data_IF_923833431860
#
_entry.id   IF_923833431860
#
_cell.length_a   1.000
_cell.length_b   1.000
_cell.length_c   1.000
_cell.angle_alpha   90.00
_cell.angle_beta   90.00
_cell.angle_gamma   90.00
#
_symmetry.space_group_name_H-M   'P 1'
#
loop_
_entity.id
_entity.type
_entity.pdbx_description
1 polymer ?
#
# COMPACT_ATOMS: atom_id res chain seq x y z
N UNK A 1 -0.03 70.63 -90.01
CA UNK A 1 -0.02 71.91 -88.45
C UNK A 1 0.39 71.42 -87.17
N UNK A 2 1.40 71.62 -87.00
CA UNK A 2 2.62 71.17 -86.19
C UNK A 2 1.78 72.12 -84.96
N UNK A 3 2.39 71.68 -83.55
CA UNK A 3 2.89 71.83 -82.43
C UNK A 3 1.76 71.17 -81.15
N UNK A 4 2.50 70.46 -80.00
CA UNK A 4 4.07 70.68 -79.60
C UNK A 4 3.58 69.80 -77.87
N UNK A 5 4.47 69.35 -77.96
CA UNK A 5 4.96 68.46 -76.18
C UNK A 5 4.77 69.38 -75.51
N UNK A 6 4.16 69.04 -74.26
CA UNK A 6 4.78 69.56 -73.01
C UNK A 6 5.45 68.91 -72.03
N UNK A 7 6.81 68.69 -71.26
CA UNK A 7 7.35 68.34 -70.42
C UNK A 7 6.57 67.23 -69.37
N UNK A 8 7.23 66.57 -68.68
CA UNK A 8 6.11 65.71 -67.35
C UNK A 8 6.70 65.91 -66.54
N UNK A 9 5.72 66.18 -65.03
CA UNK A 9 5.84 66.26 -64.08
C UNK A 9 5.73 64.94 -63.07
N UNK A 10 6.93 64.47 -62.77
CA UNK A 10 6.97 62.87 -62.01
C UNK A 10 6.22 63.80 -60.84
N UNK A 11 5.15 62.73 -60.65
CA UNK A 11 4.40 62.53 -59.30
C UNK A 11 5.09 61.23 -58.91
N UNK A 12 5.23 61.94 -57.54
CA UNK A 12 5.98 60.74 -56.38
C UNK A 12 4.77 59.41 -56.30
N UNK A 13 5.46 58.23 -56.93
CA UNK A 13 4.33 57.00 -56.45
C UNK A 13 4.47 56.91 -55.04
N UNK A 14 2.98 56.38 -54.47
CA UNK A 14 2.92 56.00 -52.92
C UNK A 14 2.50 54.78 -53.05
N UNK A 15 3.52 54.14 -53.73
CA UNK A 15 4.05 52.67 -53.08
C UNK A 15 5.15 52.61 -52.52
N UNK A 16 6.08 53.78 -52.10
CA UNK A 16 7.35 53.01 -51.44
C UNK A 16 7.07 53.34 -49.59
N UNK A 17 5.95 54.34 -49.57
CA UNK A 17 5.62 53.96 -48.07
C UNK A 17 4.38 52.61 -47.48
N UNK A 18 4.37 51.69 -48.41
CA UNK A 18 3.88 50.52 -48.24
C UNK A 18 5.26 49.47 -47.86
N UNK A 19 6.37 49.57 -48.61
CA UNK A 19 7.25 48.57 -48.50
C UNK A 19 8.35 48.99 -47.03
N UNK A 20 8.20 49.94 -46.15
CA UNK A 20 8.78 50.54 -44.62
C UNK A 20 8.49 49.99 -43.75
N UNK A 21 6.68 49.77 -43.58
CA UNK A 21 6.34 49.08 -42.77
C UNK A 21 6.34 47.58 -42.75
N UNK A 22 6.89 47.19 -43.52
CA UNK A 22 7.14 45.61 -43.33
C UNK A 22 8.51 44.70 -43.06
N UNK A 23 10.02 46.25 -43.25
CA UNK A 23 10.83 45.66 -43.09
C UNK A 23 10.85 45.88 -41.69
N UNK A 24 10.52 46.94 -41.35
CA UNK A 24 10.58 47.17 -39.51
C UNK A 24 9.57 45.90 -38.45
N UNK A 25 8.80 45.56 -38.81
CA UNK A 25 8.50 44.37 -38.38
C UNK A 25 9.41 43.13 -38.11
N UNK A 26 10.19 42.59 -39.26
CA UNK A 26 10.82 41.73 -39.57
C UNK A 26 12.19 42.01 -38.83
N UNK A 27 12.66 43.00 -38.25
CA UNK A 27 13.81 43.53 -38.14
C UNK A 27 13.82 43.40 -36.58
N UNK A 28 12.32 43.68 -35.86
CA UNK A 28 11.74 44.09 -34.74
C UNK A 28 11.98 42.00 -34.11
N UNK A 29 11.96 41.74 -34.90
CA UNK A 29 11.30 39.51 -34.37
C UNK A 29 12.85 39.06 -34.21
N UNK A 30 14.00 39.81 -35.09
CA UNK A 30 15.46 39.29 -35.23
C UNK A 30 16.23 39.74 -34.30
N UNK A 31 15.98 41.07 -33.83
CA UNK A 31 16.65 41.57 -32.63
C UNK A 31 16.42 41.22 -31.29
N UNK A 32 15.11 41.06 -31.04
CA UNK A 32 14.69 39.88 -29.97
C UNK A 32 14.75 38.67 -29.70
N UNK A 33 15.36 37.91 -30.52
CA UNK A 33 16.09 36.35 -30.66
C UNK A 33 17.02 36.09 -30.80
N UNK A 34 18.08 37.34 -30.88
CA UNK A 34 19.74 37.70 -30.63
C UNK A 34 20.04 38.01 -28.94
N UNK A 35 19.12 38.66 -28.41
CA UNK A 35 19.75 39.13 -27.47
C UNK A 35 19.58 38.29 -26.47
N UNK A 36 18.56 37.48 -26.20
CA UNK A 36 18.32 36.51 -25.12
C UNK A 36 19.50 34.82 -25.01
N UNK A 37 20.42 35.02 -25.86
CA UNK A 37 21.53 33.96 -25.47
C UNK A 37 22.32 34.28 -24.92
N UNK A 38 22.87 34.92 -24.19
CA UNK A 38 24.08 35.74 -23.58
C UNK A 38 23.50 36.18 -22.04
N UNK A 39 23.68 34.81 -20.71
CA UNK A 39 23.93 34.99 -19.33
C UNK A 39 23.94 34.04 -18.95
N UNK A 40 24.57 33.35 -18.84
CA UNK A 40 24.73 31.98 -17.64
C UNK A 40 24.76 32.55 -16.07
N UNK A 41 24.54 32.64 -15.41
CA UNK A 41 25.00 32.89 -13.94
C UNK A 41 25.12 31.34 -12.88
N UNK A 42 26.08 31.22 -12.05
CA UNK A 42 26.64 29.92 -12.00
C UNK A 42 25.97 29.46 -11.06
N UNK A 43 25.80 27.96 -11.31
CA UNK A 43 25.86 26.81 -10.05
C UNK A 43 25.44 27.19 -8.55
N UNK A 44 24.32 27.51 -8.58
CA UNK A 44 23.74 27.38 -6.71
C UNK A 44 22.75 26.29 -6.64
N UNK A 45 23.31 25.35 -6.08
CA UNK A 45 22.73 24.15 -5.87
C UNK A 45 20.75 24.46 -5.51
N UNK A 46 20.09 24.09 -6.57
CA UNK A 46 19.06 24.13 -5.90
C UNK A 46 18.42 22.58 -6.72
N UNK A 47 18.72 21.72 -5.48
CA UNK A 47 18.09 20.46 -6.14
C UNK A 47 16.26 20.44 -6.04
N UNK A 48 16.01 20.58 -6.81
CA UNK A 48 13.97 20.81 -7.40
C UNK A 48 13.88 19.65 -6.76
N UNK A 49 12.90 19.06 -5.64
CA UNK A 49 12.96 17.88 -5.15
C UNK A 49 12.37 17.47 -6.23
N UNK A 50 12.78 15.64 -6.78
CA UNK A 50 11.70 15.19 -7.97
C UNK A 50 10.22 15.21 -7.22
N UNK A 51 9.62 14.97 -8.52
CA UNK A 51 8.65 14.49 -8.56
C UNK A 51 8.12 13.60 -7.28
N UNK A 52 7.88 13.89 -5.79
CA UNK A 52 7.36 13.43 -5.10
C UNK A 52 6.54 12.20 -5.80
N UNK A 53 6.87 11.13 -5.79
CA UNK A 53 5.80 9.66 -6.09
C UNK A 53 4.90 9.76 -4.78
N UNK A 54 3.83 10.69 -5.06
CA UNK A 54 2.68 10.52 -4.31
C UNK A 54 2.01 9.24 -4.88
N UNK A 55 2.85 8.37 -4.50
CA UNK A 55 2.27 6.79 -4.68
C UNK A 55 2.09 7.25 -2.97
N UNK A 56 1.11 7.37 -2.44
CA UNK A 56 0.18 7.21 -1.02
C UNK A 56 1.16 5.55 -1.32
N UNK A 57 1.70 5.57 0.16
CA UNK A 57 2.31 4.45 0.30
C UNK A 57 0.79 3.30 0.99
N UNK A 58 0.35 2.79 -0.07
CA UNK A 58 -0.96 2.04 0.24
C UNK A 58 0.00 1.22 1.07
N UNK A 59 -1.21 0.97 2.45
CA UNK A 59 -0.80 0.42 3.52
C UNK A 59 -0.53 -1.19 3.25
N UNK A 60 0.73 -1.79 3.89
CA UNK A 60 0.72 -3.05 3.49
C UNK A 60 -0.29 -3.90 3.98
N UNK A 61 -0.16 -5.03 3.26
CA UNK A 61 -1.59 -6.24 3.83
C UNK A 61 -1.44 -6.66 5.76
N UNK A 62 0.19 -6.71 5.99
CA UNK A 62 0.00 -7.17 7.30
C UNK A 62 -0.42 -5.16 8.34
N UNK A 63 0.16 -4.79 7.53
CA UNK A 63 -0.11 -3.37 8.34
C UNK A 63 -1.44 -3.15 8.63
N UNK A 64 -2.45 -3.52 7.28
CA UNK A 64 -4.02 -3.55 7.44
C UNK A 64 -4.44 -4.23 8.66
N UNK A 65 -3.40 -5.54 8.85
CA UNK A 65 -4.02 -6.62 9.63
C UNK A 65 -4.06 -6.17 10.96
N UNK A 66 -2.72 -5.28 11.03
CA UNK A 66 -2.06 -4.37 12.48
C UNK A 66 -3.04 -3.70 12.86
N UNK A 67 -3.84 -3.08 11.91
CA UNK A 67 -4.57 -1.77 12.44
C UNK A 67 -6.32 -2.10 12.59
N UNK A 68 -6.61 -3.43 11.73
CA UNK A 68 -7.58 -4.23 12.64
C UNK A 68 -7.62 -4.80 13.95
N UNK A 69 -6.59 -5.48 13.79
CA UNK A 69 -5.94 -6.23 15.54
C UNK A 69 -6.16 -5.08 16.86
N UNK A 70 -5.70 -4.08 16.45
CA UNK A 70 -5.68 -2.59 17.16
C UNK A 70 -7.38 -2.32 17.52
N UNK A 71 -8.34 -1.87 16.16
CA UNK A 71 -9.44 -1.36 16.26
C UNK A 71 -10.19 -2.12 16.44
N UNK A 72 -10.33 -3.86 16.52
CA UNK A 72 -11.13 -4.55 16.94
C UNK A 72 -10.97 -4.73 18.44
N UNK A 73 -10.01 -4.50 19.11
CA UNK A 73 -9.52 -4.59 20.36
C UNK A 73 -9.07 -6.11 20.64
N UNK A 74 -8.61 -6.93 19.78
CA UNK A 74 -8.05 -7.69 19.94
C UNK A 74 -7.03 -7.95 21.03
N UNK A 75 -6.41 -6.94 21.54
CA UNK A 75 -5.33 -6.52 21.97
C UNK A 75 -5.84 -6.64 23.58
N UNK A 76 -7.04 -6.58 23.77
CA UNK A 76 -7.54 -6.15 25.47
C UNK A 76 -7.31 -7.72 25.85
N UNK A 77 -7.63 -8.57 25.34
CA UNK A 77 -7.67 -10.31 25.64
C UNK A 77 -6.21 -10.72 25.38
N UNK A 78 -5.39 -10.73 23.79
CA UNK A 78 -4.61 -11.26 23.24
C UNK A 78 -3.36 -10.50 23.53
N UNK A 79 -3.24 -9.72 24.52
CA UNK A 79 -2.28 -8.74 24.86
C UNK A 79 -1.57 -7.88 23.71
N UNK A 80 -0.57 -6.92 24.02
CA UNK A 80 0.15 -6.33 23.17
C UNK A 80 0.56 -7.26 22.37
N UNK A 81 0.44 -6.74 20.95
CA UNK A 81 0.95 -7.47 19.93
C UNK A 81 0.83 -8.98 20.04
N UNK A 82 -0.18 -9.76 20.66
CA UNK A 82 -0.34 -10.73 20.84
C UNK A 82 0.52 -11.44 21.72
N UNK A 83 0.93 -10.93 22.53
CA UNK A 83 1.59 -11.81 23.49
C UNK A 83 1.03 -12.89 24.74
N UNK A 84 -0.17 -12.83 24.15
CA UNK A 84 -0.96 -13.33 25.30
C UNK A 84 -0.93 -13.33 27.01
N UNK A 85 -1.17 -14.46 27.77
CA UNK A 85 -0.68 -14.28 28.88
C UNK A 85 -1.61 -13.96 30.09
N UNK A 86 -3.16 -13.33 29.65
CA UNK A 86 -3.99 -12.77 30.44
C UNK A 86 -4.97 -13.67 30.97
N UNK A 87 -4.49 -13.76 32.60
CA UNK A 87 -5.04 -15.47 33.29
C UNK A 87 -6.81 -14.77 33.16
N UNK A 88 -7.12 -16.31 33.07
CA UNK A 88 -8.63 -16.38 32.60
C UNK A 88 -8.94 -17.75 33.31
N UNK A 89 -9.70 -17.41 34.66
CA UNK A 89 -9.98 -18.26 35.80
C UNK A 89 -10.85 -19.19 35.62
N UNK A 90 -10.41 -20.48 36.37
CA UNK A 90 -11.57 -21.76 35.50
C UNK A 90 -11.12 -21.92 33.88
N UNK A 91 -10.03 -21.52 33.25
CA UNK A 91 -9.73 -21.92 31.92
C UNK A 91 -9.01 -23.08 31.72
N UNK A 92 -9.13 -24.09 31.02
CA UNK A 92 -8.46 -25.03 30.75
C UNK A 92 -6.76 -25.05 30.79
N UNK A 93 -6.47 -24.06 29.65
CA UNK A 93 -5.11 -23.30 29.53
C UNK A 93 -4.50 -22.37 30.32
N UNK A 94 -5.67 -22.04 31.63
CA UNK A 94 -5.42 -21.07 32.91
C UNK A 94 -5.12 -19.42 31.91
N UNK A 95 -4.71 -19.31 30.71
CA UNK A 95 -4.38 -17.74 30.24
C UNK A 95 -5.44 -17.92 28.36
N UNK A 96 -5.49 -16.38 28.29
CA UNK A 96 -5.52 -16.41 27.08
C UNK A 96 -4.39 -16.47 26.34
N UNK A 97 -4.69 -17.15 24.98
CA UNK A 97 -3.04 -18.29 24.35
C UNK A 97 -3.27 -16.47 23.60
N UNK A 98 -1.26 -16.88 23.48
CA UNK A 98 -0.29 -15.86 22.42
C UNK A 98 -1.12 -15.93 21.14
N UNK A 99 -0.97 -15.20 20.74
CA UNK A 99 -0.79 -15.14 19.08
C UNK A 99 0.15 -14.21 18.05
N UNK A 100 1.17 -14.19 19.14
CA UNK A 100 2.48 -14.04 18.27
C UNK A 100 3.24 -15.01 17.53
N UNK A 101 2.28 -16.59 18.20
CA UNK A 101 3.08 -17.49 18.01
C UNK A 101 2.61 -18.65 16.56
N UNK A 102 2.09 -17.63 15.91
CA UNK A 102 0.90 -17.93 14.53
C UNK A 102 1.62 -18.40 13.62
N UNK A 103 3.03 -18.15 13.57
CA UNK A 103 3.35 -18.87 12.64
C UNK A 103 3.43 -20.54 12.67
N UNK A 104 3.82 -20.83 13.86
CA UNK A 104 4.04 -22.64 14.27
C UNK A 104 2.32 -22.12 15.01
N UNK A 105 1.63 -22.24 14.71
CA UNK A 105 0.31 -22.67 15.14
C UNK A 105 -0.40 -23.05 13.68
N UNK A 106 -0.01 -22.40 12.48
CA UNK A 106 -0.09 -22.63 11.41
C UNK A 106 0.59 -23.24 10.54
N UNK A 107 1.77 -24.09 11.08
CA UNK A 107 2.93 -25.32 10.81
C UNK A 107 3.53 -24.43 9.86
N UNK A 108 4.78 -23.54 10.12
CA UNK A 108 4.99 -22.53 8.85
C UNK A 108 6.22 -22.57 9.55
N UNK A 109 7.70 -23.04 9.97
CA UNK A 109 8.68 -23.52 10.75
C UNK A 109 10.31 -22.87 10.24
N UNK A 110 9.59 -22.29 8.98
CA UNK A 110 11.10 -21.63 8.15
C UNK A 110 10.36 -20.29 7.78
N UNK A 111 11.11 -18.84 7.94
CA UNK A 111 10.91 -18.00 7.56
C UNK A 111 10.62 -17.52 5.94
N UNK A 112 10.64 -18.21 5.04
CA UNK A 112 10.64 -18.63 3.59
C UNK A 112 9.08 -18.61 3.29
N UNK A 113 8.94 -20.06 4.01
CA UNK A 113 7.48 -20.71 4.06
C UNK A 113 6.34 -19.62 4.66
N UNK A 114 6.87 -18.74 5.55
CA UNK A 114 6.07 -18.03 6.52
C UNK A 114 5.66 -16.81 5.04
N UNK A 115 6.89 -15.95 4.74
CA UNK A 115 6.68 -15.65 3.74
C UNK A 115 5.95 -16.02 2.24
N UNK A 116 6.16 -16.66 2.09
CA UNK A 116 5.06 -17.24 1.05
C UNK A 116 3.80 -17.70 1.13
N UNK A 117 3.13 -18.06 2.56
CA UNK A 117 2.02 -18.09 3.15
C UNK A 117 1.41 -16.37 3.17
N UNK A 118 1.97 -15.67 3.85
CA UNK A 118 1.93 -14.42 3.62
C UNK A 118 1.39 -13.84 2.39
N UNK A 119 1.97 -13.66 1.34
CA UNK A 119 2.11 -13.92 -0.19
C UNK A 119 0.57 -14.21 -0.80
N UNK A 120 0.66 -15.64 -0.55
CA UNK A 120 -1.03 -16.40 -0.38
C UNK A 120 -2.05 -15.81 0.03
N UNK A 121 -1.91 -15.07 0.94
CA UNK A 121 -2.87 -14.50 1.89
C UNK A 121 -3.52 -13.04 1.47
N UNK A 122 -2.14 -11.94 1.15
CA UNK A 122 -2.49 -10.98 0.38
C UNK A 122 -3.31 -10.97 -0.92
N UNK A 123 -2.97 -11.94 -1.65
CA UNK A 123 -3.31 -12.39 -3.21
C UNK A 123 -4.75 -12.91 -3.12
N UNK A 124 -5.21 -13.10 -1.70
CA UNK A 124 -6.46 -14.21 -1.76
C UNK A 124 -6.27 -15.35 -2.78
N UNK A 125 -4.95 -16.18 -2.37
CA UNK A 125 -5.31 -17.38 -3.46
C UNK A 125 -6.18 -18.55 -2.73
N UNK A 126 -6.88 -19.12 -3.41
CA UNK A 126 -7.80 -20.76 -3.03
C UNK A 126 -6.89 -21.76 -2.83
N UNK A 127 -6.37 -21.35 -1.72
CA UNK A 127 -5.75 -22.42 -1.06
C UNK A 127 -5.35 -24.21 -0.93
N UNK A 128 -6.87 -24.21 -1.56
CA UNK A 128 -7.04 -25.67 -1.92
C UNK A 128 -6.70 -26.05 -3.35
N UNK A 129 -6.35 -25.02 -4.00
CA UNK A 129 -6.49 -25.18 -5.71
C UNK A 129 -4.80 -25.81 -5.62
N UNK A 130 -3.77 -25.34 -4.67
CA UNK A 130 -3.01 -25.32 -4.71
C UNK A 130 -1.67 -26.43 -4.11
N UNK A 131 -2.46 -27.63 -3.55
CA UNK A 131 -2.28 -28.74 -2.63
C UNK A 131 -1.72 -29.87 -3.64
N UNK A 132 -1.97 -29.91 -4.86
CA UNK A 132 -1.61 -30.98 -6.40
C UNK A 132 -0.15 -30.48 -6.61
N UNK A 133 0.54 -29.21 -6.25
CA UNK A 133 1.84 -28.56 -6.80
C UNK A 133 2.22 -27.27 -5.66
N UNK A 134 2.68 -27.64 -4.60
CA UNK A 134 2.65 -27.09 -2.96
C UNK A 134 3.74 -26.12 -3.25
N UNK A 135 3.70 -24.74 -2.69
CA UNK A 135 4.89 -23.57 -2.87
C UNK A 135 5.63 -24.28 -1.63
N UNK A 136 5.34 -24.64 -0.38
CA UNK A 136 6.69 -25.32 0.22
C UNK A 136 6.12 -26.31 0.83
N UNK A 137 7.12 -26.94 1.37
CA UNK A 137 7.26 -28.47 2.15
C UNK A 137 6.00 -28.88 3.07
N UNK A 138 5.78 -27.80 3.83
CA UNK A 138 4.46 -27.89 5.22
C UNK A 138 3.09 -27.69 4.39
N UNK A 139 2.68 -27.40 3.09
CA UNK A 139 1.83 -27.09 2.71
C UNK A 139 0.53 -27.66 3.19
N UNK A 140 -0.02 -28.32 2.85
CA UNK A 140 -1.23 -29.61 3.35
C UNK A 140 -1.48 -29.10 4.66
N UNK A 141 -0.56 -29.02 5.53
CA UNK A 141 -1.03 -29.03 7.18
C UNK A 141 -0.79 -27.49 7.53
N UNK A 142 -0.13 -26.11 6.96
CA UNK A 142 -0.52 -25.27 7.04
C UNK A 142 -2.21 -24.83 6.17
N UNK A 143 -2.57 -25.70 5.27
CA UNK A 143 -3.99 -25.08 4.64
C UNK A 143 -4.98 -25.43 5.90
N UNK A 144 -4.80 -27.41 6.32
CA UNK A 144 -5.92 -27.52 6.90
C UNK A 144 -5.87 -26.42 8.74
N UNK A 145 -4.78 -26.07 8.95
CA UNK A 145 -5.26 -25.56 10.17
C UNK A 145 -4.85 -24.05 9.92
N UNK A 146 -4.75 -23.11 8.88
CA UNK A 146 -5.25 -21.91 8.84
C UNK A 146 -6.99 -22.07 8.50
N UNK A 147 -7.20 -23.26 7.79
CA UNK A 147 -8.98 -23.39 8.40
C UNK A 147 -9.85 -23.36 9.15
N UNK A 148 -8.58 -24.11 9.94
CA UNK A 148 -8.86 -24.07 11.83
C UNK A 148 -9.10 -22.85 12.40
N UNK A 149 -8.06 -21.81 12.42
CA UNK A 149 -7.98 -20.43 12.82
C UNK A 149 -8.95 -19.65 11.89
N UNK A 150 -9.04 -19.62 11.25
CA UNK A 150 -10.16 -19.12 10.58
C UNK A 150 -11.38 -19.50 10.88
N UNK A 151 -12.29 -20.48 11.25
CA UNK A 151 -12.54 -20.96 11.92
C UNK A 151 -12.96 -20.73 13.42
N UNK A 152 -12.09 -20.54 13.65
CA UNK A 152 -12.06 -20.03 15.45
C UNK A 152 -12.53 -18.27 15.34
N UNK A 153 -11.71 -17.94 14.81
CA UNK A 153 -11.86 -16.11 14.71
C UNK A 153 -13.46 -15.82 14.20
N UNK A 154 -13.97 -16.47 12.75
CA UNK A 154 -15.22 -16.70 12.33
C UNK A 154 -16.30 -16.72 13.78
N UNK A 155 -16.00 -17.92 14.64
CA UNK A 155 -17.62 -18.83 14.95
C UNK A 155 -17.36 -18.27 16.28
N UNK A 156 -15.79 -18.03 17.19
CA UNK A 156 -15.55 -17.48 18.45
C UNK A 156 -14.92 -19.23 18.67
N UNK A 157 -14.50 -19.11 19.97
CA UNK A 157 -14.10 -20.26 21.07
C UNK A 157 -14.30 -20.10 22.37
N UNK A 158 -15.29 -20.82 22.94
CA UNK A 158 -15.56 -20.88 24.42
C UNK A 158 -14.60 -21.32 25.00
N UNK A 159 -14.44 -20.93 26.43
CA UNK A 159 -13.06 -21.38 26.95
C UNK A 159 -13.80 -22.12 27.94
N UNK A 160 -12.90 -23.54 27.82
CA UNK A 160 -13.76 -24.87 28.33
C UNK A 160 -13.15 -24.67 29.89
N UNK A 161 -13.64 -25.49 30.91
CA UNK A 161 -13.63 -24.74 32.52
C UNK A 161 -12.60 -26.24 32.51
N UNK A 162 -11.96 -25.60 33.50
CA UNK A 162 -10.58 -26.64 34.16
C UNK A 162 -11.24 -27.84 35.39
N UNK A 163 -12.20 -27.09 36.04
CA UNK A 163 -13.22 -27.71 36.74
C UNK A 163 -14.27 -27.33 36.58
N UNK A 164 -15.12 -28.71 36.21
CA UNK A 164 -16.66 -28.24 35.58
C UNK A 164 -17.90 -27.96 36.63
N UNK A 165 -17.44 -28.49 37.89
CA UNK A 165 -18.23 -27.80 39.06
C UNK A 165 -18.06 -26.40 39.28
N UNK A 166 -16.71 -25.56 38.76
CA UNK A 166 -16.47 -24.36 38.84
C UNK A 166 -17.33 -23.60 38.05
N UNK A 167 -17.31 -21.92 38.57
CA UNK A 167 -17.78 -21.16 37.42
C UNK A 167 -17.76 -21.10 36.21
N UNK A 168 -17.95 -20.25 34.73
CA UNK A 168 -17.46 -20.10 33.95
C UNK A 168 -16.23 -19.34 33.80
N UNK A 169 -15.07 -19.94 32.86
CA UNK A 169 -14.03 -18.88 32.52
C UNK A 169 -14.88 -17.00 32.35
N UNK A 170 -14.38 -15.85 32.82
CA UNK A 170 -14.71 -15.25 32.74
C UNK A 170 -14.00 -14.16 31.51
N UNK A 171 -13.13 -15.07 30.19
CA UNK A 171 -12.78 -14.42 29.74
C UNK A 171 -13.40 -15.74 28.03
N UNK A 172 -13.78 -15.12 27.07
CA UNK A 172 -14.50 -15.66 26.18
C UNK A 172 -14.37 -15.64 25.00
N UNK A 173 -13.45 -16.16 23.62
CA UNK A 173 -13.00 -15.84 21.99
C UNK A 173 -14.75 -15.54 21.77
N UNK A 174 -15.24 -13.80 21.47
CA UNK A 174 -16.21 -13.36 20.63
C UNK A 174 -16.11 -14.53 19.14
N UNK A 175 -17.47 -14.24 18.91
CA UNK A 175 -17.53 -14.33 17.10
C UNK A 175 -17.09 -13.45 16.32
N UNK A 176 -16.55 -13.69 15.76
CA UNK A 176 -16.12 -12.53 14.48
C UNK A 176 -16.73 -12.23 13.28
N UNK A 177 -16.90 -13.29 12.80
CA UNK A 177 -17.58 -13.29 11.33
C UNK A 177 -18.17 -12.39 10.85
N UNK A 178 -19.21 -11.91 11.88
CA UNK A 178 -20.38 -10.77 10.58
C UNK A 178 -19.61 -9.44 10.96
N UNK A 179 -18.43 -9.09 11.85
CA UNK A 179 -17.95 -8.07 11.29
C UNK A 179 -16.26 -8.15 10.78
N UNK A 180 -15.94 -8.98 10.52
CA UNK A 180 -14.56 -8.69 9.80
C UNK A 180 -14.85 -9.88 8.41
N UNK A 181 -14.86 -9.51 7.08
CA UNK A 181 -14.84 -9.99 5.97
C UNK A 181 -13.36 -11.06 5.97
N UNK A 182 -13.46 -11.94 5.07
CA UNK A 182 -12.64 -13.15 4.70
C UNK A 182 -10.79 -12.23 4.35
N UNK A 183 -11.13 -11.43 3.66
CA UNK A 183 -9.81 -10.65 3.17
C UNK A 183 -9.18 -10.16 4.70
N UNK A 184 -10.09 -8.94 5.88
CA UNK A 184 -9.86 -8.78 7.06
C UNK A 184 -8.94 -9.65 7.97
N UNK A 185 -9.78 -11.23 7.90
CA UNK A 185 -9.16 -12.23 8.62
C UNK A 185 -7.65 -12.58 7.87
N UNK A 186 -7.80 -12.46 6.88
CA UNK A 186 -6.60 -12.77 5.68
C UNK A 186 -5.10 -11.92 6.36
N UNK A 187 -5.71 -10.90 6.36
CA UNK A 187 -4.60 -9.41 6.81
C UNK A 187 -4.39 -9.18 8.36
N UNK A 188 -5.29 -10.16 8.88
CA UNK A 188 -5.25 -10.57 10.56
C UNK A 188 -4.01 -11.69 10.67
N UNK A 189 -4.24 -12.11 9.91
CA UNK A 189 -3.39 -13.65 10.00
C UNK A 189 -2.10 -13.45 9.43
N UNK A 190 -2.13 -12.37 8.68
CA UNK A 190 -0.89 -12.02 7.89
C UNK A 190 -0.22 -11.60 8.77
N UNK A 191 -0.15 -10.04 9.62
CA UNK A 191 -0.23 -9.58 10.49
C UNK A 191 1.10 -10.45 11.73
N UNK A 192 -0.23 -11.08 12.37
CA UNK A 192 0.23 -12.32 13.57
C UNK A 192 1.61 -13.31 12.83
N UNK A 193 1.52 -13.50 11.72
CA UNK A 193 2.43 -14.71 11.10
C UNK A 193 3.42 -13.48 11.38
N UNK A 194 3.91 -12.36 10.90
CA UNK A 194 5.01 -11.58 11.04
C UNK A 194 5.36 -10.91 12.60
N UNK A 195 4.57 -11.47 13.44
CA UNK A 195 5.15 -11.40 14.98
C UNK A 195 5.61 -12.53 15.52
N UNK A 196 6.06 -13.09 14.45
CA UNK A 196 6.79 -14.81 15.37
C UNK A 196 8.04 -14.23 15.42
N UNK A 197 8.30 -14.22 16.63
CA UNK A 197 10.30 -14.35 16.46
C UNK A 197 10.54 -15.67 16.32
N UNK A 198 11.97 -15.16 15.00
CA UNK A 198 12.65 -16.34 14.36
C UNK A 198 14.17 -16.80 14.90
N UNK A 199 14.63 -16.10 15.92
CA UNK A 199 15.59 -16.00 16.89
C UNK A 199 16.00 -16.76 17.88
N UNK A 200 14.30 -17.72 18.26
CA UNK A 200 15.01 -18.45 19.23
C UNK A 200 15.07 -19.88 18.62
#
# INVERSE_FOLDING_TARGET
MTSEARPATAEPHPWRFLAILFASVFVFVVVVRLVRHAEEPPSASSASPAPVDTQERETSFPERGKQLFDSMGCAACHGPEGSGGVSNLNYVLGTVPPLNEMADRLMLFDPEDAAAAVELLERGADLASLEEDPPFPNYARFVAQYGAVVGVIKNGAPAAKKDPAGPMPPLQMLAWGDRLSDEDIRALLAYLIELYDWEE
#
